data_IF_251343818072
#
_entry.id   IF_251343818072
#
_cell.length_a   1.000
_cell.length_b   1.000
_cell.length_c   1.000
_cell.angle_alpha   90.00
_cell.angle_beta   90.00
_cell.angle_gamma   90.00
#
_symmetry.space_group_name_H-M   'P 1'
#
loop_
_entity.id
_entity.type
_entity.pdbx_description
1 polymer ?
#
# COMPACT_ATOMS: atom_id res chain seq x y z
N UNK A 1 29.55 -20.96 24.51
CA UNK A 1 28.15 -20.20 23.75
C UNK A 1 26.90 -20.84 23.34
N UNK A 2 26.24 -21.94 23.92
CA UNK A 2 25.59 -22.81 23.14
C UNK A 2 24.79 -22.69 22.23
N UNK A 3 24.32 -22.53 21.42
CA UNK A 3 23.88 -22.60 20.36
C UNK A 3 22.43 -23.67 20.44
N UNK A 4 21.38 -23.41 21.24
CA UNK A 4 20.45 -24.06 21.06
C UNK A 4 19.80 -23.91 19.90
N UNK A 5 19.67 -24.50 19.26
CA UNK A 5 19.34 -24.73 17.86
C UNK A 5 17.56 -25.39 17.99
N UNK A 6 16.63 -24.93 17.80
CA UNK A 6 15.30 -25.29 18.00
C UNK A 6 14.59 -25.68 16.62
N UNK A 7 14.75 -26.50 16.17
CA UNK A 7 14.40 -27.58 14.93
C UNK A 7 12.79 -27.94 15.16
N UNK A 8 11.92 -26.79 14.37
CA UNK A 8 10.57 -27.24 14.40
C UNK A 8 9.90 -27.93 13.43
N UNK A 9 9.55 -29.00 13.21
CA UNK A 9 9.07 -29.96 12.11
C UNK A 9 7.74 -29.17 11.66
N UNK A 10 7.34 -29.45 10.52
CA UNK A 10 6.42 -29.03 9.70
C UNK A 10 4.72 -29.85 10.70
N UNK A 11 5.30 -31.18 10.90
CA UNK A 11 4.48 -31.55 11.87
C UNK A 11 3.74 -31.51 13.00
N UNK A 12 5.11 -30.86 13.48
CA UNK A 12 5.03 -30.13 14.89
C UNK A 12 3.76 -28.53 15.32
N UNK A 13 4.03 -27.67 13.76
CA UNK A 13 3.53 -26.84 13.50
C UNK A 13 2.09 -27.22 13.60
N UNK A 14 1.29 -28.59 12.98
CA UNK A 14 -0.02 -28.83 12.43
C UNK A 14 -0.42 -29.41 14.19
N UNK A 15 0.21 -30.23 14.83
CA UNK A 15 -0.45 -30.54 16.26
C UNK A 15 -0.44 -29.40 17.13
N UNK A 16 -1.64 -29.43 17.65
CA UNK A 16 -1.98 -28.48 18.68
C UNK A 16 -1.29 -27.97 20.05
N UNK A 17 -0.12 -28.34 19.80
CA UNK A 17 0.41 -28.38 20.87
C UNK A 17 1.43 -27.53 21.56
N UNK A 18 1.81 -26.59 20.34
CA UNK A 18 3.32 -25.83 20.80
C UNK A 18 2.68 -24.56 20.17
N UNK A 19 2.49 -23.06 20.43
CA UNK A 19 2.42 -22.24 20.26
C UNK A 19 3.78 -21.39 20.62
N UNK A 20 4.24 -21.31 19.85
CA UNK A 20 5.85 -20.63 20.47
C UNK A 20 5.43 -19.28 21.02
N UNK A 21 6.00 -18.77 22.20
CA UNK A 21 5.93 -17.41 22.91
C UNK A 21 7.12 -17.12 22.75
N UNK A 22 7.12 -15.73 22.68
CA UNK A 22 8.45 -15.35 22.90
C UNK A 22 9.14 -13.55 22.32
N UNK A 23 9.88 -13.02 22.68
CA UNK A 23 10.74 -11.79 21.63
C UNK A 23 11.83 -12.25 20.62
N UNK A 24 11.60 -12.04 19.63
CA UNK A 24 12.63 -11.69 18.76
C UNK A 24 13.47 -10.62 18.42
N UNK A 25 14.48 -10.13 18.92
CA UNK A 25 15.01 -8.79 18.43
C UNK A 25 16.15 -8.46 17.22
N UNK A 26 16.25 -7.95 16.52
CA UNK A 26 17.24 -7.83 15.64
C UNK A 26 18.05 -6.33 15.88
N UNK A 27 19.06 -6.45 16.18
CA UNK A 27 19.88 -4.76 16.17
C UNK A 27 20.29 -4.32 14.35
N UNK A 28 20.83 -5.31 13.80
CA UNK A 28 21.03 -4.82 12.40
C UNK A 28 20.70 -6.47 11.51
N UNK A 29 19.32 -6.31 10.53
CA UNK A 29 19.57 -7.66 9.72
C UNK A 29 19.37 -6.67 8.10
N UNK A 30 19.96 -7.39 7.34
CA UNK A 30 20.29 -6.95 5.72
C UNK A 30 19.61 -8.18 5.28
N UNK A 31 18.24 -7.77 4.54
CA UNK A 31 17.45 -8.30 3.69
C UNK A 31 17.56 -8.21 2.11
N UNK A 32 18.30 -9.50 1.12
CA UNK A 32 18.32 -9.25 -0.35
C UNK A 32 16.75 -9.70 -0.58
N UNK A 33 15.84 -9.63 -1.24
CA UNK A 33 14.88 -10.71 -1.83
C UNK A 33 15.21 -10.40 -3.41
N UNK A 34 14.57 -11.36 -4.10
CA UNK A 34 14.52 -11.47 -5.57
C UNK A 34 14.09 -10.63 -6.19
N UNK A 35 12.81 -10.15 -5.43
CA UNK A 35 11.84 -9.71 -6.01
C UNK A 35 11.95 -7.72 -5.61
N UNK A 36 13.03 -7.56 -5.38
CA UNK A 36 13.86 -5.92 -4.67
C UNK A 36 15.19 -5.95 -4.87
N UNK A 37 15.30 -5.19 -5.87
CA UNK A 37 17.06 -4.41 -6.28
C UNK A 37 17.46 -3.73 -5.49
N UNK A 38 16.74 -3.57 -4.16
CA UNK A 38 17.39 -2.35 -3.17
C UNK A 38 17.09 -3.38 -2.06
N UNK A 39 18.81 -3.23 -1.32
CA UNK A 39 18.74 -4.04 -0.28
C UNK A 39 18.08 -3.20 0.87
N UNK A 40 16.99 -4.21 1.92
CA UNK A 40 16.24 -3.59 2.87
C UNK A 40 17.43 -3.85 4.27
N UNK A 41 17.62 -2.39 4.71
CA UNK A 41 18.66 -2.53 6.06
C UNK A 41 17.61 -2.25 7.46
N UNK A 42 17.29 -3.38 7.71
CA UNK A 42 16.52 -3.25 9.07
C UNK A 42 17.28 -2.62 10.53
N UNK A 43 16.71 -1.98 10.88
CA UNK A 43 17.61 -1.69 12.56
C UNK A 43 16.67 -1.40 13.61
N UNK A 44 16.86 -2.24 14.49
CA UNK A 44 16.28 -2.21 16.26
C UNK A 44 14.46 -2.71 15.53
N UNK A 45 14.77 -3.86 15.31
CA UNK A 45 13.36 -4.60 15.05
C UNK A 45 13.18 -6.01 16.46
N UNK A 46 11.74 -5.38 16.47
CA UNK A 46 11.37 -6.86 17.86
C UNK A 46 10.21 -7.15 17.18
N UNK A 47 10.02 -8.79 17.48
CA UNK A 47 9.03 -9.01 17.21
C UNK A 47 8.50 -9.67 18.24
N UNK A 48 7.33 -10.14 18.67
CA UNK A 48 6.79 -10.34 19.96
C UNK A 48 5.87 -11.82 19.14
N UNK A 49 5.55 -12.91 19.60
CA UNK A 49 4.94 -14.17 18.94
C UNK A 49 4.45 -14.12 20.52
N UNK A 50 3.09 -14.01 20.45
CA UNK A 50 1.99 -14.82 21.30
C UNK A 50 1.30 -15.62 21.10
N UNK A 51 0.32 -16.45 22.01
CA UNK A 51 -0.98 -16.96 21.35
C UNK A 51 -1.88 -16.71 20.15
N UNK A 52 -2.56 -15.70 20.84
CA UNK A 52 -3.18 -14.75 19.93
C UNK A 52 -2.48 -13.39 18.69
N UNK A 53 -1.42 -13.20 18.94
CA UNK A 53 -1.02 -12.38 18.28
C UNK A 53 0.41 -12.59 18.20
N UNK A 54 0.90 -12.15 16.57
CA UNK A 54 2.54 -11.55 16.37
C UNK A 54 2.32 -10.56 16.42
N UNK A 55 3.27 -9.47 17.20
CA UNK A 55 3.22 -8.15 17.02
C UNK A 55 4.93 -7.74 16.67
N UNK A 56 4.80 -6.85 15.55
CA UNK A 56 6.00 -6.14 14.88
C UNK A 56 5.76 -4.43 15.92
N UNK A 57 7.19 -4.78 16.94
CA UNK A 57 6.53 -3.41 18.00
C UNK A 57 7.04 -2.21 17.26
N UNK A 58 8.49 -2.53 16.71
CA UNK A 58 9.34 -1.52 15.95
C UNK A 58 10.17 -2.03 15.03
N UNK A 59 9.67 -1.88 13.54
CA UNK A 59 10.65 -2.19 12.78
C UNK A 59 11.13 -0.61 11.56
N UNK A 60 12.00 -0.33 12.30
CA UNK A 60 13.04 0.59 11.12
C UNK A 60 13.39 0.29 10.08
N UNK A 61 13.47 0.55 8.86
CA UNK A 61 14.19 -0.06 8.00
C UNK A 61 14.59 1.23 6.95
N UNK A 62 15.47 0.93 6.07
CA UNK A 62 16.40 1.68 4.82
C UNK A 62 15.65 0.94 3.82
N UNK A 63 15.47 1.57 3.13
CA UNK A 63 15.38 0.80 1.34
C UNK A 63 15.31 2.09 0.45
N UNK A 64 16.49 2.01 0.24
CA UNK A 64 17.62 2.66 -0.63
C UNK A 64 17.81 4.47 -0.06
N UNK A 65 16.89 5.34 -0.62
CA UNK A 65 16.79 6.59 -0.34
C UNK A 65 15.47 6.93 0.70
N UNK A 66 15.35 5.81 1.26
CA UNK A 66 13.65 5.93 1.86
C UNK A 66 13.87 5.03 3.44
N UNK A 67 13.59 5.94 4.05
CA UNK A 67 13.32 5.57 5.56
C UNK A 67 12.26 4.96 5.75
N UNK A 68 11.82 4.10 6.59
CA UNK A 68 10.61 4.01 6.89
C UNK A 68 10.44 3.06 8.18
N UNK A 69 9.51 3.24 9.36
CA UNK A 69 9.22 2.95 10.33
C UNK A 69 7.75 2.33 10.15
N UNK A 70 7.74 0.67 10.63
CA UNK A 70 6.67 -0.12 10.66
C UNK A 70 6.52 -0.64 11.97
N UNK A 71 5.22 -0.58 12.69
CA UNK A 71 4.64 -1.26 13.53
C UNK A 71 3.03 -1.92 13.38
N UNK A 72 2.84 -3.15 13.92
CA UNK A 72 1.36 -3.96 13.49
C UNK A 72 1.41 -4.44 14.46
N UNK A 73 0.42 -5.71 13.80
CA UNK A 73 0.12 -7.00 14.18
C UNK A 73 -0.89 -8.15 13.57
N UNK A 74 -0.58 -8.95 13.52
CA UNK A 74 -1.22 -10.01 12.80
C UNK A 74 -2.30 -11.09 13.96
N UNK A 75 -3.12 -10.88 14.15
CA UNK A 75 -4.16 -11.95 15.57
C UNK A 75 -4.72 -12.80 14.51
N UNK A 76 -5.09 -13.64 15.27
CA UNK A 76 -5.48 -15.20 15.06
C UNK A 76 -5.01 -16.18 13.84
N UNK A 77 -3.94 -15.82 13.81
CA UNK A 77 -3.07 -15.93 12.60
C UNK A 77 -3.47 -17.99 12.46
N UNK A 78 -3.02 -18.01 13.99
CA UNK A 78 -3.26 -20.07 13.83
C UNK A 78 -5.20 -20.40 13.32
N UNK A 79 -5.96 -19.53 13.74
CA UNK A 79 -7.03 -19.56 13.62
C UNK A 79 -7.55 -19.55 12.23
N UNK A 80 -6.88 -18.46 11.71
CA UNK A 80 -6.94 -18.24 9.87
C UNK A 80 -6.36 -19.54 9.09
N UNK A 81 -4.97 -20.33 9.29
CA UNK A 81 -4.28 -21.11 9.28
C UNK A 81 -5.10 -22.78 9.58
N UNK A 82 -5.75 -22.85 10.20
CA UNK A 82 -6.39 -24.08 10.88
C UNK A 82 -7.72 -24.04 10.27
N UNK A 83 -8.83 -22.85 11.24
CA UNK A 83 -9.78 -22.96 10.72
C UNK A 83 -10.94 -22.10 9.92
N UNK A 84 -9.40 -21.81 8.39
CA UNK A 84 -10.10 -20.95 7.80
C UNK A 84 -10.91 -19.55 8.19
N UNK A 85 -10.45 -19.06 9.26
CA UNK A 85 -11.16 -17.82 9.80
C UNK A 85 -10.38 -16.89 9.15
N UNK A 86 -10.66 -15.59 8.93
CA UNK A 86 -10.32 -14.09 8.70
C UNK A 86 -8.85 -14.37 9.52
N UNK A 87 -8.05 -13.63 8.52
CA UNK A 87 -6.60 -13.22 9.06
C UNK A 87 -6.62 -11.93 9.19
N UNK A 88 -6.78 -11.39 10.63
CA UNK A 88 -6.92 -9.66 10.52
C UNK A 88 -5.30 -9.27 10.93
N UNK A 89 -5.06 -8.38 10.39
CA UNK A 89 -3.89 -7.87 10.36
C UNK A 89 -4.04 -5.81 10.56
N UNK A 90 -3.14 -5.58 11.17
CA UNK A 90 -2.90 -3.77 11.54
C UNK A 90 -1.30 -3.61 11.30
N UNK A 91 -1.16 -2.44 10.44
CA UNK A 91 0.33 -1.69 10.38
C UNK A 91 -0.11 -0.76 10.14
N UNK A 92 1.02 0.00 10.96
CA UNK A 92 1.02 1.62 10.67
C UNK A 92 2.30 1.94 10.02
N UNK A 93 2.43 2.86 8.82
CA UNK A 93 3.74 2.72 8.64
C UNK A 93 3.72 4.89 8.59
N UNK A 94 5.50 5.11 8.75
CA UNK A 94 5.66 5.91 9.11
C UNK A 94 7.16 6.34 8.47
N UNK A 95 7.15 7.45 7.81
CA UNK A 95 8.34 7.79 6.92
C UNK A 95 9.01 9.11 7.09
N UNK A 96 10.24 9.63 7.16
CA UNK A 96 10.26 10.83 7.17
C UNK A 96 10.75 11.77 5.47
N UNK A 97 11.05 10.87 5.10
CA UNK A 97 11.54 11.02 3.13
C UNK A 97 11.25 9.53 2.83
N UNK A 98 10.46 9.52 1.74
CA UNK A 98 9.80 8.40 0.98
C UNK A 98 9.90 8.35 -0.36
N UNK A 99 10.67 8.03 -0.90
CA UNK A 99 11.04 8.02 -2.59
C UNK A 99 10.49 7.17 -3.41
N UNK A 100 9.18 6.77 -3.47
CA UNK A 100 8.35 6.09 -4.44
C UNK A 100 9.34 6.28 -5.46
N UNK A 101 9.58 6.62 -6.58
CA UNK A 101 10.12 6.46 -7.97
C UNK A 101 11.79 5.50 -7.57
N UNK A 102 12.33 5.40 -6.49
CA UNK A 102 13.23 4.51 -6.24
C UNK A 102 12.55 3.23 -6.05
N UNK A 103 11.72 3.52 -5.02
CA UNK A 103 11.09 1.99 -4.47
C UNK A 103 10.17 1.26 -5.48
N UNK A 104 9.50 2.08 -6.71
CA UNK A 104 8.80 1.47 -8.01
C UNK A 104 9.81 0.71 -8.68
N UNK A 105 10.38 1.30 -9.31
CA UNK A 105 11.54 0.64 -9.96
C UNK A 105 12.69 -0.52 -9.62
N UNK A 106 12.90 -0.42 -8.02
CA UNK A 106 13.35 -1.79 -7.55
C UNK A 106 12.17 -3.08 -7.19
N UNK A 107 11.04 -2.89 -7.24
CA UNK A 107 9.98 -4.20 -7.18
C UNK A 107 9.46 -4.31 -8.33
N UNK A 108 10.21 -6.15 -8.54
CA UNK A 108 10.21 -6.90 -9.86
C UNK A 108 8.50 -7.70 -9.22
N UNK A 109 7.46 -7.27 -10.03
CA UNK A 109 6.36 -8.09 -9.81
C UNK A 109 6.74 -8.94 -10.52
N UNK A 110 6.11 -10.13 -9.95
CA UNK A 110 5.79 -11.45 -11.36
C UNK A 110 4.82 -11.20 -12.37
N UNK A 111 5.68 -11.73 -13.13
CA UNK A 111 4.96 -11.25 -14.95
C UNK A 111 3.34 -11.76 -14.99
N UNK A 112 2.72 -11.93 -14.13
CA UNK A 112 1.41 -13.18 -13.74
C UNK A 112 0.42 -12.06 -12.93
N UNK A 113 0.74 -10.89 -12.59
CA UNK A 113 -0.06 -10.67 -11.83
C UNK A 113 -0.15 -8.79 -12.05
N UNK A 114 0.16 -8.35 -12.64
CA UNK A 114 0.17 -6.91 -13.46
C UNK A 114 0.78 -6.35 -14.33
N UNK A 115 0.36 -7.04 -15.74
CA UNK A 115 0.38 -5.87 -17.31
C UNK A 115 -0.64 -4.99 -17.01
N UNK A 116 -0.45 -3.64 -16.23
CA UNK A 116 0.02 -1.91 -16.40
C UNK A 116 0.66 -2.04 -17.83
N UNK A 117 0.63 -2.28 -18.31
CA UNK A 117 0.97 -1.51 -19.98
C UNK A 117 0.35 -0.30 -20.44
N UNK A 118 0.58 0.39 -20.13
CA UNK A 118 0.30 1.66 -21.24
C UNK A 118 1.21 1.61 -22.37
N UNK A 119 0.70 0.86 -23.22
CA UNK A 119 0.82 1.08 -24.50
C UNK A 119 -0.58 0.75 -25.40
N UNK A 120 -0.90 2.20 -25.65
CA UNK A 120 -2.12 2.07 -26.62
C UNK A 120 -1.84 1.14 -28.01
N UNK A 121 -2.41 -0.33 -27.86
CA UNK A 121 -2.78 -0.98 -28.61
C UNK A 121 -4.39 -1.68 -28.48
N UNK A 122 -5.50 -0.83 -29.25
CA UNK A 122 -6.95 -1.46 -29.32
C UNK A 122 -7.03 -3.00 -29.51
N UNK A 123 -6.47 -3.93 -28.51
CA UNK A 123 -7.09 -5.18 -28.93
C UNK A 123 -7.65 -5.70 -27.28
N UNK A 124 -9.00 -6.08 -27.78
CA UNK A 124 -9.77 -6.10 -26.84
C UNK A 124 -9.31 -7.53 -25.73
N UNK A 125 -8.34 -7.23 -24.73
CA UNK A 125 -8.01 -8.08 -23.82
C UNK A 125 -8.85 -8.11 -22.68
N UNK A 126 -9.81 -8.77 -22.76
CA UNK A 126 -10.52 -8.83 -21.31
C UNK A 126 -9.78 -8.31 -19.98
N UNK A 127 -10.07 -6.94 -19.74
CA UNK A 127 -9.67 -7.19 -18.35
C UNK A 127 -9.63 -7.34 -17.06
N UNK A 128 -9.43 -8.78 -17.04
CA UNK A 128 -9.69 -9.71 -15.25
C UNK A 128 -9.35 -8.50 -14.34
N UNK A 129 -10.40 -8.58 -13.41
CA UNK A 129 -10.19 -7.90 -12.25
C UNK A 129 -9.70 -8.85 -11.17
N UNK A 130 -8.93 -7.73 -10.05
CA UNK A 130 -8.33 -8.46 -9.06
C UNK A 130 -9.25 -8.94 -8.23
N UNK A 131 -9.53 -10.00 -7.87
CA UNK A 131 -10.76 -10.67 -7.18
C UNK A 131 -9.53 -10.36 -5.58
N UNK A 132 -10.26 -9.79 -4.67
CA UNK A 132 -9.63 -9.55 -3.27
C UNK A 132 -10.21 -10.93 -2.58
N UNK A 133 -9.04 -11.74 -1.66
CA UNK A 133 -9.21 -12.80 -1.35
C UNK A 133 -10.26 -12.46 0.22
N UNK A 134 -11.39 -13.63 0.32
CA UNK A 134 -12.32 -13.41 1.25
C UNK A 134 -11.90 -13.07 2.83
N UNK A 135 -10.99 -14.05 3.11
CA UNK A 135 -10.25 -14.46 4.43
C UNK A 135 -9.30 -13.35 4.85
N UNK A 136 -9.32 -12.31 4.48
CA UNK A 136 -8.46 -11.17 4.82
C UNK A 136 -9.22 -9.93 5.25
N UNK A 137 -8.57 -9.43 6.80
CA UNK A 137 -9.19 -8.47 6.91
C UNK A 137 -8.24 -7.27 7.53
N UNK A 138 -7.52 -6.28 6.78
CA UNK A 138 -6.42 -5.75 7.04
C UNK A 138 -6.68 -4.08 7.12
N UNK A 139 -5.53 -3.58 7.96
CA UNK A 139 -5.53 -1.99 8.04
C UNK A 139 -4.40 -1.44 8.06
N UNK A 140 -4.12 -0.82 7.06
CA UNK A 140 -2.83 -0.18 7.02
C UNK A 140 -3.00 1.63 7.15
N UNK A 141 -2.14 1.86 8.06
CA UNK A 141 -2.36 3.49 8.41
C UNK A 141 -0.99 4.13 7.20
N UNK A 142 -1.01 5.21 7.52
CA UNK A 142 0.12 6.02 6.97
C UNK A 142 0.48 7.50 7.38
N UNK A 143 1.41 7.52 7.61
CA UNK A 143 2.04 8.91 8.10
C UNK A 143 2.91 8.83 7.43
N UNK A 144 3.75 9.66 6.43
CA UNK A 144 4.82 10.16 5.85
C UNK A 144 4.84 11.66 5.38
N UNK A 145 6.01 12.45 6.24
CA UNK A 145 6.00 13.32 5.89
C UNK A 145 6.62 14.19 4.84
N UNK A 146 7.38 13.34 4.05
CA UNK A 146 7.66 13.68 2.63
C UNK A 146 7.99 12.44 1.72
N UNK A 147 7.03 12.77 0.95
CA UNK A 147 6.65 11.53 -0.43
C UNK A 147 7.26 12.03 -1.48
N UNK A 148 8.45 11.95 -2.00
CA UNK A 148 8.69 11.93 -4.12
C UNK A 148 8.07 10.80 -4.95
N UNK A 149 7.63 11.41 -5.99
CA UNK A 149 6.65 10.78 -7.06
C UNK A 149 6.76 11.73 -8.37
N UNK A 150 7.59 11.00 -8.95
CA UNK A 150 8.10 11.62 -10.29
C UNK A 150 8.97 12.65 -9.80
N UNK A 151 8.03 13.88 -10.67
CA UNK A 151 9.26 15.47 -10.26
C UNK A 151 8.76 15.76 -9.18
N UNK A 152 7.58 15.51 -8.46
CA UNK A 152 6.59 16.12 -7.23
C UNK A 152 7.24 15.58 -6.23
N UNK A 153 6.76 16.53 -5.21
CA UNK A 153 6.60 16.04 -3.83
C UNK A 153 5.79 16.63 -3.17
N UNK A 154 5.06 15.71 -2.21
CA UNK A 154 4.32 15.55 -1.41
C UNK A 154 4.25 15.94 -0.27
N UNK A 155 3.99 16.44 1.06
CA UNK A 155 4.07 16.37 2.66
C UNK A 155 2.65 16.03 3.19
N UNK A 156 2.86 15.51 4.30
CA UNK A 156 2.12 15.82 5.47
C UNK A 156 0.87 14.49 4.39
N UNK A 157 1.77 13.37 4.42
CA UNK A 157 0.95 12.32 3.85
C UNK A 157 0.35 11.09 4.28
N UNK A 158 -0.72 11.42 4.93
CA UNK A 158 -1.76 10.48 5.71
C UNK A 158 -3.19 10.40 5.29
N UNK A 159 -3.05 8.39 5.51
CA UNK A 159 -4.68 8.04 5.55
C UNK A 159 -4.70 6.81 5.44
N UNK A 160 -5.52 5.99 5.52
CA UNK A 160 -5.78 4.55 5.90
C UNK A 160 -6.69 3.94 4.76
N UNK A 161 -5.94 2.28 4.46
CA UNK A 161 -6.43 1.86 3.84
C UNK A 161 -6.93 0.28 4.32
N UNK A 162 -7.89 0.35 3.86
CA UNK A 162 -8.84 -1.34 4.61
C UNK A 162 -9.32 -2.02 3.50
N UNK A 163 -8.36 -3.48 3.77
CA UNK A 163 -8.69 -4.82 3.06
C UNK A 163 -10.06 -5.28 3.72
N UNK A 164 -11.27 -5.61 3.58
CA UNK A 164 -12.03 -6.51 3.99
C UNK A 164 -13.72 -6.75 3.24
N UNK A 165 -13.95 -7.90 3.89
CA UNK A 165 -15.26 -8.46 2.69
C UNK A 165 -15.23 -8.52 1.34
N UNK A 166 -13.43 -8.54 0.78
CA UNK A 166 -13.61 -8.78 -0.81
C UNK A 166 -13.79 -6.77 -1.56
N UNK A 167 -13.34 -5.78 -0.31
CA UNK A 167 -13.60 -4.74 -0.91
C UNK A 167 -12.06 -4.19 -0.39
N UNK A 168 -11.40 -3.38 -1.34
CA UNK A 168 -10.18 -2.64 -0.70
C UNK A 168 -10.95 -0.80 -0.44
N UNK A 169 -10.53 -0.07 0.34
CA UNK A 169 -11.05 1.17 0.83
C UNK A 169 -9.87 2.09 1.41
N UNK A 170 -9.63 2.83 0.12
CA UNK A 170 -8.71 4.09 0.72
C UNK A 170 -9.60 5.04 1.41
N UNK A 171 -9.54 4.95 3.36
CA UNK A 171 -10.85 5.96 3.56
C UNK A 171 -10.32 7.57 3.15
N UNK A 172 -9.42 7.98 3.40
CA UNK A 172 -8.79 9.12 3.30
C UNK A 172 -7.32 9.20 3.58
N UNK A 173 -7.50 9.19 1.79
CA UNK A 173 -5.40 10.07 1.55
C UNK A 173 -5.59 11.49 1.67
N UNK A 174 -4.98 12.40 2.78
CA UNK A 174 -4.53 13.57 2.45
C UNK A 174 -3.51 13.97 2.51
N UNK A 175 -2.84 15.05 1.54
CA UNK A 175 -1.28 14.92 1.35
C UNK A 175 -1.43 16.68 0.80
N UNK A 176 -0.27 17.62 0.83
CA UNK A 176 -0.19 18.86 0.62
C UNK A 176 1.04 18.38 -0.55
N UNK A 177 0.56 19.26 -1.54
CA UNK A 177 1.77 19.34 -3.11
C UNK A 177 0.78 20.76 -3.75
N UNK A 178 2.45 20.96 -4.81
CA UNK A 178 1.90 22.28 -5.53
C UNK A 178 1.20 23.36 -5.30
N UNK A 179 1.32 23.34 -3.42
CA UNK A 179 0.57 24.62 -2.97
C UNK A 179 -0.71 24.27 -2.88
N UNK A 180 -1.00 23.28 -3.16
CA UNK A 180 -2.47 22.54 -2.67
C UNK A 180 -2.70 21.42 -1.53
N UNK A 181 -3.78 21.80 -1.06
CA UNK A 181 -4.24 20.31 -0.52
C UNK A 181 -4.95 19.14 -0.91
N UNK A 182 -4.35 18.19 -1.09
CA UNK A 182 -5.34 17.16 -1.75
C UNK A 182 -5.72 16.32 -0.96
N UNK A 183 -7.20 15.28 -1.14
CA UNK A 183 -7.63 14.46 -0.61
C UNK A 183 -8.28 13.25 -1.64
N UNK A 184 -8.21 12.61 -1.42
CA UNK A 184 -8.83 11.23 -1.97
C UNK A 184 -9.13 10.25 -1.00
N UNK A 185 -10.33 9.61 -1.66
CA UNK A 185 -11.05 8.72 -1.00
C UNK A 185 -11.06 7.59 -2.52
N UNK A 186 -11.08 5.84 -2.42
CA UNK A 186 -10.97 5.35 -3.47
C UNK A 186 -11.63 4.12 -2.91
N UNK A 187 -13.02 3.28 -3.45
CA UNK A 187 -13.16 1.60 -3.18
C UNK A 187 -13.10 1.19 -4.18
N UNK A 188 -12.45 -0.42 -4.05
CA UNK A 188 -12.74 -1.12 -5.39
C UNK A 188 -12.81 -2.35 -4.48
N UNK A 189 -14.15 -2.71 -5.62
CA UNK A 189 -14.80 -4.42 -4.88
C UNK A 189 -14.99 -5.36 -6.08
N UNK A 190 -14.26 -6.49 -6.14
CA UNK A 190 -14.50 -7.50 -6.77
C UNK A 190 -14.47 -8.62 -6.13
N UNK A 191 -15.57 -9.94 -6.18
CA UNK A 191 -15.66 -10.66 -5.74
C UNK A 191 -16.12 -12.08 -6.83
N UNK A 192 -15.62 -11.78 -7.81
CA UNK A 192 -15.61 -12.30 -9.42
C UNK A 192 -14.73 -11.86 -10.25
N UNK A 193 -14.25 -12.70 -11.00
CA UNK A 193 -13.15 -12.45 -12.18
C UNK A 193 -13.84 -11.14 -13.16
N UNK A 194 -14.88 -10.91 -13.44
CA UNK A 194 -15.91 -10.66 -14.46
C UNK A 194 -17.04 -9.68 -13.43
N UNK A 195 -17.09 -9.30 -12.70
CA UNK A 195 -18.09 -8.46 -11.86
C UNK A 195 -17.14 -7.88 -10.85
N UNK A 196 -16.83 -6.22 -10.69
CA UNK A 196 -16.81 -5.50 -9.87
C UNK A 196 -17.19 -4.19 -10.01
N UNK A 197 -16.87 -3.05 -8.64
CA UNK A 197 -17.24 -2.06 -8.96
C UNK A 197 -15.91 -1.04 -8.18
N UNK A 198 -15.81 0.02 -8.76
CA UNK A 198 -14.75 0.94 -8.49
C UNK A 198 -15.53 2.80 -8.48
N UNK A 199 -15.08 3.41 -7.37
CA UNK A 199 -15.36 4.85 -7.16
C UNK A 199 -14.16 5.11 -6.50
N UNK A 200 -14.01 6.38 -6.74
CA UNK A 200 -13.20 7.24 -6.31
C UNK A 200 -14.10 8.85 -6.13
N UNK A 201 -12.93 9.61 -5.18
CA UNK A 201 -13.63 11.09 -4.98
C UNK A 201 -12.12 11.82 -4.41
N UNK A 202 -12.05 12.69 -5.35
CA UNK A 202 -10.65 13.37 -5.85
C UNK A 202 -11.02 14.85 -5.37
N UNK A 203 -10.29 15.70 -4.70
CA UNK A 203 -10.20 16.80 -3.75
C UNK A 203 -8.99 17.84 -4.06
N UNK A 204 -8.71 18.95 -4.78
CA UNK A 204 -7.74 19.31 -4.64
C UNK A 204 -8.46 20.93 -4.17
N UNK A 205 -7.69 21.69 -3.22
CA UNK A 205 -8.26 22.18 -2.96
C UNK A 205 -7.08 23.50 -2.48
N UNK A 206 -7.30 24.82 -3.28
CA UNK A 206 -6.23 26.04 -3.29
C UNK A 206 -5.53 25.39 -4.46
N UNK A 207 -5.72 25.26 -5.68
CA UNK A 207 -4.70 24.82 -6.67
C UNK A 207 -4.55 26.13 -7.63
N UNK A 208 -3.08 26.59 -7.94
CA UNK A 208 -2.92 27.71 -8.85
C UNK A 208 -3.19 26.50 -10.15
N UNK A 209 -4.20 27.68 -10.91
CA UNK A 209 -4.51 27.31 -12.04
C UNK A 209 -3.02 26.25 -13.51
N UNK A 210 -2.02 27.10 -13.18
CA UNK A 210 -0.66 26.78 -14.07
C UNK A 210 -0.32 25.76 -13.60
N UNK A 211 -0.13 25.22 -12.67
CA UNK A 211 0.37 23.75 -11.69
C UNK A 211 -0.84 22.90 -11.65
N UNK A 212 -2.21 23.03 -12.08
CA UNK A 212 -3.14 22.31 -11.86
C UNK A 212 -3.13 21.43 -13.52
N UNK A 213 -3.27 22.35 -14.73
CA UNK A 213 -2.62 22.05 -15.95
C UNK A 213 -1.54 20.96 -16.41
N UNK A 214 -0.36 21.33 -14.78
CA UNK A 214 1.03 20.85 -15.69
C UNK A 214 0.64 19.32 -14.53
N UNK A 215 0.05 19.52 -14.04
CA UNK A 215 -0.54 17.65 -13.11
C UNK A 215 -1.80 17.24 -13.97
N UNK A 216 -2.42 17.86 -14.55
CA UNK A 216 -3.36 17.14 -15.43
C UNK A 216 -3.15 17.72 -17.17
N UNK A 217 -2.07 17.24 -17.64
CA UNK A 217 -1.68 17.27 -18.60
C UNK A 217 -3.11 17.11 -19.99
N UNK A 218 -3.94 16.62 -19.89
CA UNK A 218 -5.08 16.55 -20.55
C UNK A 218 -6.15 17.51 -20.25
N UNK A 219 -5.85 18.19 -19.19
CA UNK A 219 -7.06 19.47 -19.14
C UNK A 219 -6.65 20.81 -20.34
N UNK A 220 -4.64 20.66 -20.66
CA UNK A 220 -4.34 21.87 -22.09
C UNK A 220 -5.14 21.18 -23.09
N UNK A 221 -5.54 20.10 -23.43
CA UNK A 221 -6.58 19.87 -24.70
C UNK A 221 -7.96 20.30 -24.72
N UNK A 222 -8.28 19.67 -23.43
CA UNK A 222 -10.14 19.52 -22.99
C UNK A 222 -10.29 21.33 -22.90
N UNK A 223 -9.71 22.39 -22.59
CA UNK A 223 -9.74 23.56 -22.20
C UNK A 223 -8.59 24.67 -22.44
N UNK A 224 -8.32 24.70 -23.51
CA UNK A 224 -6.70 25.37 -24.15
C UNK A 224 -5.96 26.71 -22.85
N UNK A 225 -7.64 27.15 -22.74
CA UNK A 225 -7.30 28.90 -22.39
C UNK A 225 -7.40 28.63 -21.02
N UNK A 226 -7.03 27.91 -20.27
CA UNK A 226 -6.61 27.56 -18.73
C UNK A 226 -5.24 28.36 -18.29
N UNK A 227 -4.54 27.85 -19.16
CA UNK A 227 -3.44 28.93 -19.12
C UNK A 227 -3.19 30.14 -19.24
N UNK A 228 -4.39 30.70 -19.61
CA UNK A 228 -4.15 32.01 -19.39
C UNK A 228 -4.43 32.79 -18.22
N UNK A 229 -5.26 32.04 -17.44
CA UNK A 229 -5.94 32.26 -16.38
C UNK A 229 -5.17 32.31 -14.77
N UNK A 230 -5.33 33.28 -13.71
CA UNK A 230 -4.21 33.53 -12.89
C UNK A 230 -4.78 33.35 -11.53
N UNK A 231 -4.48 33.07 -10.26
CA UNK A 231 -5.28 32.76 -9.40
C UNK A 231 -5.22 31.26 -9.06
N UNK A 232 -6.52 30.57 -8.67
CA UNK A 232 -6.00 29.81 -7.47
C UNK A 232 -7.83 29.51 -7.76
N UNK A 233 -7.69 28.16 -7.49
CA UNK A 233 -9.26 27.20 -7.75
C UNK A 233 -9.50 26.24 -7.09
N UNK A 234 -10.52 25.56 -6.80
CA UNK A 234 -11.20 24.37 -6.26
C UNK A 234 -11.46 23.07 -7.25
N UNK A 235 -10.63 22.27 -7.45
CA UNK A 235 -11.17 20.87 -8.27
C UNK A 235 -11.80 20.00 -7.24
N UNK A 236 -12.62 19.54 -8.02
CA UNK A 236 -13.22 18.31 -7.17
C UNK A 236 -13.66 17.18 -8.71
N UNK A 237 -13.56 15.92 -8.52
CA UNK A 237 -13.79 15.08 -9.73
C UNK A 237 -14.12 13.82 -8.65
N UNK A 238 -15.46 13.44 -9.10
CA UNK A 238 -15.53 12.12 -8.63
C UNK A 238 -16.38 10.85 -9.99
N UNK A 239 -15.78 9.63 -9.68
CA UNK A 239 -16.40 8.49 -10.51
C UNK A 239 -16.63 7.18 -9.88
N UNK A 240 -17.87 7.00 -10.22
CA UNK A 240 -18.12 5.78 -9.72
C UNK A 240 -18.79 5.02 -11.12
N UNK A 241 -18.60 3.58 -10.80
CA UNK A 241 -18.46 2.36 -11.94
C UNK A 241 -18.34 1.11 -11.03
N UNK A 242 -19.58 0.79 -12.42
CA UNK A 242 -19.93 -1.10 -12.43
C UNK A 242 -18.46 -1.30 -13.26
N UNK A 243 -17.83 -2.42 -12.58
CA UNK A 243 -17.10 -3.03 -13.20
C UNK A 243 -17.03 -4.43 -14.47
N UNK A 244 -17.67 -4.70 -15.44
CA UNK A 244 -18.18 -6.14 -16.01
C UNK A 244 -17.01 -6.08 -17.11
N UNK A 245 -16.33 -7.64 -16.63
CA UNK A 245 -15.21 -7.94 -17.82
C UNK A 245 -16.02 -8.32 -18.93
N UNK A 246 -16.19 -7.54 -20.32
CA UNK A 246 -17.02 -8.29 -21.84
C UNK A 246 -16.25 -9.20 -21.97
#
# INVERSE_FOLDING_TARGET
MDKAGITITAQQLKDSLWIPKGIVGFNRLFVRTPQSALPIRMQKTAISVGNRAITLHNATMKIGRSDLTATGAIHDLYGAMRHNKKLRATLTLSSKNLNCNQLIRSISFPKDTAQIETESDTTSTALKLFVIPRNIDFELQTNLNRVRYGKMVFKNVHGAIDIRNQAIHLKELSMEGMDATMRTTLIYQARQPEQGYAGFDFKLHNINIGKLVDFIPSLDTIVPMLRSFQGTVDFNVSAESGLDSC
#
